data_IF_841815377458
#
_entry.id   IF_841815377458
#
_cell.length_a   1.000
_cell.length_b   1.000
_cell.length_c   1.000
_cell.angle_alpha   90.00
_cell.angle_beta   90.00
_cell.angle_gamma   90.00
#
_symmetry.space_group_name_H-M   'P 1'
#
loop_
_entity.id
_entity.type
_entity.pdbx_description
1 polymer ?
#
# COMPACT_ATOMS: atom_id res chain seq x y z
N UNK A 1 -14.42 -32.85 -6.53
CA UNK A 1 -13.05 -33.39 -6.95
C UNK A 1 -12.13 -33.23 -5.98
N UNK A 2 -11.51 -34.67 -5.32
CA UNK A 2 -10.39 -34.15 -4.23
C UNK A 2 -8.93 -34.77 -5.06
N UNK A 3 -8.08 -33.88 -4.93
CA UNK A 3 -6.32 -34.05 -5.08
C UNK A 3 -6.05 -34.45 -3.51
N UNK A 4 -5.29 -35.72 -3.79
CA UNK A 4 -4.92 -36.26 -1.70
C UNK A 4 -3.28 -36.55 -2.74
N UNK A 5 -2.58 -36.76 -1.24
CA UNK A 5 -1.40 -37.13 -0.91
C UNK A 5 -1.09 -38.36 0.24
N UNK A 6 -0.16 -38.66 0.39
CA UNK A 6 0.06 -40.32 1.36
C UNK A 6 -0.08 -39.09 2.73
N UNK A 7 -0.32 -37.85 3.27
CA UNK A 7 -0.71 -37.33 4.56
C UNK A 7 -2.05 -36.84 4.50
N UNK A 8 -2.98 -36.37 3.39
CA UNK A 8 -4.44 -36.28 3.46
C UNK A 8 -4.55 -36.77 1.93
N UNK A 9 -5.91 -36.74 2.34
CA UNK A 9 -6.60 -36.97 0.95
C UNK A 9 -7.49 -35.86 0.21
N UNK A 10 -7.48 -34.70 1.17
CA UNK A 10 -8.47 -34.05 0.49
C UNK A 10 -7.61 -31.90 0.86
N UNK A 11 -5.97 -32.43 0.49
CA UNK A 11 -5.11 -30.98 0.62
C UNK A 11 -5.43 -30.20 -0.18
N UNK A 12 -5.92 -30.88 -1.70
CA UNK A 12 -6.33 -30.15 -2.69
C UNK A 12 -7.98 -30.40 -3.37
N UNK A 13 -8.48 -29.63 -3.40
CA UNK A 13 -10.17 -29.76 -3.83
C UNK A 13 -10.51 -28.75 -5.11
N UNK A 14 -11.50 -29.92 -5.74
CA UNK A 14 -12.84 -28.44 -6.19
C UNK A 14 -14.14 -28.93 -5.69
N UNK A 15 -15.11 -28.34 -5.23
CA UNK A 15 -15.88 -28.31 -4.30
C UNK A 15 -17.38 -27.68 -4.63
N UNK A 16 -17.66 -28.20 -4.55
CA UNK A 16 -19.39 -27.13 -4.67
C UNK A 16 -19.93 -27.52 -3.65
N UNK A 17 -20.81 -26.59 -3.09
CA UNK A 17 -21.40 -26.72 -1.67
C UNK A 17 -22.82 -26.35 -2.09
N UNK A 18 -23.94 -27.56 -2.21
CA UNK A 18 -25.13 -26.86 -2.31
C UNK A 18 -25.95 -26.28 -1.25
N UNK A 19 -25.63 -26.23 -0.06
CA UNK A 19 -26.60 -25.20 0.94
C UNK A 19 -26.22 -23.68 0.51
N UNK A 20 -24.88 -23.38 0.14
CA UNK A 20 -24.42 -21.76 -0.33
C UNK A 20 -24.59 -21.13 -1.98
N UNK A 21 -25.06 -22.71 -2.52
CA UNK A 21 -24.85 -22.61 -4.05
C UNK A 21 -23.05 -22.19 -4.30
N UNK A 22 -22.16 -22.33 -3.88
CA UNK A 22 -20.87 -22.14 -3.92
C UNK A 22 -19.88 -23.03 -3.90
N UNK A 23 -19.48 -22.38 -5.16
CA UNK A 23 -17.97 -23.26 -5.73
C UNK A 23 -16.60 -22.95 -5.27
N UNK A 24 -15.84 -23.28 -4.69
CA UNK A 24 -14.37 -23.73 -4.36
C UNK A 24 -13.46 -24.09 -4.39
N UNK A 25 -12.54 -23.87 -4.69
CA UNK A 25 -10.41 -23.83 -5.08
C UNK A 25 -10.03 -24.29 -3.61
N UNK A 26 -9.33 -25.45 -3.38
CA UNK A 26 -8.51 -25.44 -2.42
C UNK A 26 -7.06 -26.17 -2.73
N UNK A 27 -6.28 -25.26 -2.08
CA UNK A 27 -4.87 -26.08 -2.13
C UNK A 27 -4.02 -25.70 -1.15
N UNK A 28 -3.39 -26.48 -0.46
CA UNK A 28 -2.24 -26.55 0.50
C UNK A 28 -3.30 -26.54 1.73
N UNK A 29 -4.78 -27.10 1.72
CA UNK A 29 -5.79 -27.21 2.59
C UNK A 29 -6.62 -26.15 2.63
N UNK A 30 -6.23 -24.82 2.53
CA UNK A 30 -6.76 -23.62 2.53
C UNK A 30 -7.55 -23.26 1.41
N UNK A 31 -8.89 -22.68 1.07
CA UNK A 31 -9.64 -21.91 0.68
C UNK A 31 -8.72 -20.95 -0.56
N UNK A 32 -8.76 -21.15 -1.89
CA UNK A 32 -7.90 -20.13 -2.76
C UNK A 32 -8.70 -19.28 -3.68
N UNK A 33 -9.64 -19.79 -3.92
CA UNK A 33 -11.04 -19.03 -4.59
C UNK A 33 -12.76 -19.32 -4.20
N UNK A 34 -13.40 -19.03 -4.51
CA UNK A 34 -14.94 -19.08 -4.47
C UNK A 34 -15.32 -18.40 -5.19
N UNK A 35 -16.49 -19.10 -5.75
CA UNK A 35 -17.35 -18.33 -6.91
C UNK A 35 -19.10 -18.55 -6.01
N UNK A 36 -19.23 -17.62 -5.71
CA UNK A 36 -20.78 -17.47 -4.89
C UNK A 36 -22.13 -18.00 -5.82
N UNK A 37 -23.14 -18.19 -5.13
CA UNK A 37 -24.10 -18.54 -6.09
C UNK A 37 -25.04 -17.23 -6.45
N UNK A 38 -24.19 -16.11 -6.46
CA UNK A 38 -24.54 -15.06 -7.79
C UNK A 38 -23.77 -14.82 -8.56
N UNK A 39 -22.30 -15.28 -8.56
CA UNK A 39 -21.34 -15.40 -9.41
C UNK A 39 -19.98 -14.11 -9.78
N UNK A 40 -19.96 -13.81 -8.01
CA UNK A 40 -18.97 -13.04 -7.59
C UNK A 40 -17.78 -14.17 -7.03
N UNK A 41 -16.36 -13.40 -8.01
CA UNK A 41 -15.31 -14.20 -7.35
C UNK A 41 -14.83 -13.64 -6.52
N UNK A 42 -13.99 -14.63 -5.15
CA UNK A 42 -13.22 -14.04 -4.24
C UNK A 42 -12.16 -14.79 -4.11
N UNK A 43 -10.81 -14.38 -3.72
CA UNK A 43 -9.38 -14.87 -3.40
C UNK A 43 -9.15 -14.38 -1.86
N UNK A 44 -9.72 -15.18 -1.34
CA UNK A 44 -9.37 -15.12 0.50
C UNK A 44 -8.14 -14.76 0.93
N UNK A 45 -7.30 -15.89 0.07
CA UNK A 45 -5.88 -15.16 0.57
C UNK A 45 -5.06 -14.46 -0.27
N UNK A 46 -5.32 -13.89 -1.58
CA UNK A 46 -5.08 -12.74 -2.28
C UNK A 46 -4.47 -11.54 -1.44
N UNK A 47 -2.85 -11.46 -1.85
CA UNK A 47 -2.43 -10.32 -0.72
C UNK A 47 -3.16 -8.92 -1.13
N UNK A 48 -3.17 -8.21 0.22
CA UNK A 48 -4.11 -7.15 -0.10
C UNK A 48 -4.08 -6.27 1.29
N UNK A 49 -3.54 -5.14 1.24
CA UNK A 49 -3.57 -4.50 2.48
C UNK A 49 -3.98 -3.05 2.39
N UNK A 50 -3.94 -1.97 3.30
CA UNK A 50 -4.79 -1.06 3.88
C UNK A 50 -4.59 -0.48 4.90
N UNK A 51 -3.40 0.48 5.11
CA UNK A 51 -2.92 1.58 6.18
C UNK A 51 -3.16 2.79 5.99
N UNK A 52 -3.29 3.45 7.30
CA UNK A 52 -3.75 5.09 7.39
C UNK A 52 -2.63 5.52 8.39
N UNK A 53 -2.41 6.77 8.64
CA UNK A 53 -1.87 7.26 9.66
C UNK A 53 -2.99 7.52 11.15
N UNK A 54 -1.98 6.80 12.32
CA UNK A 54 -2.97 7.09 13.47
C UNK A 54 -2.55 8.53 14.11
N UNK A 55 -1.72 9.04 13.87
CA UNK A 55 -0.95 10.62 14.10
C UNK A 55 -0.30 11.33 13.22
N UNK A 56 -0.36 12.57 13.23
CA UNK A 56 0.16 13.07 12.60
C UNK A 56 1.87 13.05 12.50
N UNK A 57 2.51 12.57 11.38
CA UNK A 57 4.20 12.80 11.79
C UNK A 57 4.83 14.52 11.16
N UNK A 58 5.00 14.88 12.42
CA UNK A 58 5.70 16.46 12.02
C UNK A 58 6.88 16.51 12.11
N UNK A 59 7.08 17.71 11.61
CA UNK A 59 8.68 17.91 11.19
C UNK A 59 9.69 17.20 10.37
N UNK A 60 8.88 16.66 9.32
CA UNK A 60 9.94 15.96 8.26
C UNK A 60 11.22 16.45 8.24
N UNK A 61 12.27 16.08 8.07
CA UNK A 61 13.91 16.40 7.92
C UNK A 61 14.24 17.07 6.50
N UNK A 62 14.15 18.23 6.33
CA UNK A 62 14.47 18.30 4.88
C UNK A 62 15.55 17.61 4.05
N UNK A 63 15.58 18.07 2.96
CA UNK A 63 16.70 17.79 1.83
C UNK A 63 17.32 16.23 2.19
N UNK A 64 15.84 15.31 2.17
CA UNK A 64 16.03 13.76 2.63
C UNK A 64 14.80 13.25 1.99
N UNK A 65 14.72 12.16 2.23
CA UNK A 65 13.45 11.09 2.06
C UNK A 65 13.40 10.87 3.60
N UNK A 66 11.84 10.51 3.65
CA UNK A 66 11.51 10.39 5.23
C UNK A 66 10.49 9.78 5.10
N UNK A 67 10.72 8.30 5.81
CA UNK A 67 10.05 7.09 5.64
C UNK A 67 8.57 8.02 6.23
N UNK A 68 7.67 7.62 5.96
CA UNK A 68 5.95 7.61 6.34
C UNK A 68 5.59 6.23 6.92
N UNK A 69 4.87 6.65 8.57
CA UNK A 69 4.18 6.01 9.40
C UNK A 69 2.73 5.99 9.23
N UNK A 70 2.37 4.54 9.59
CA UNK A 70 1.48 4.20 9.72
C UNK A 70 1.19 3.40 10.64
N UNK A 71 0.04 3.88 11.39
CA UNK A 71 -0.10 3.38 12.70
C UNK A 71 -1.42 2.58 12.77
N UNK A 72 -1.99 2.82 12.01
CA UNK A 72 -3.56 2.25 12.01
C UNK A 72 -4.21 1.55 10.26
N UNK A 73 -4.24 -0.04 10.87
CA UNK A 73 -4.71 -0.76 9.40
C UNK A 73 -5.93 -1.08 9.79
N UNK A 74 -6.59 -0.84 8.63
CA UNK A 74 -7.52 -0.80 7.88
C UNK A 74 -8.54 -2.36 7.27
N UNK A 75 -7.29 -2.86 6.84
CA UNK A 75 -7.32 -4.66 6.85
C UNK A 75 -5.71 -4.63 6.30
N UNK A 76 -5.60 -6.11 6.34
CA UNK A 76 -4.03 -6.50 5.69
C UNK A 76 -4.30 -8.28 5.95
N UNK A 77 -4.63 -8.79 4.48
CA UNK A 77 -4.80 -10.26 4.41
C UNK A 77 -3.12 -10.77 4.47
N UNK A 78 -3.49 -11.88 4.81
CA UNK A 78 -2.43 -12.70 5.46
C UNK A 78 -1.17 -11.42 6.21
N UNK A 79 -1.28 -10.81 6.63
CA UNK A 79 -0.21 -10.14 7.66
C UNK A 79 1.24 -9.47 6.80
N UNK A 80 1.23 -9.32 5.66
CA UNK A 80 1.90 -9.16 4.26
C UNK A 80 2.56 -7.21 4.98
N UNK A 81 1.55 -6.53 5.92
CA UNK A 81 1.82 -5.20 5.99
C UNK A 81 2.59 -5.38 7.75
N UNK A 82 3.62 -4.99 7.50
CA UNK A 82 4.40 -4.83 9.40
C UNK A 82 5.25 -3.09 9.29
N UNK A 83 5.47 -2.61 10.66
CA UNK A 83 6.74 -1.66 10.87
C UNK A 83 6.46 -0.86 9.67
N UNK A 84 5.37 -0.47 8.74
CA UNK A 84 5.57 1.01 8.07
C UNK A 84 6.24 0.13 6.68
N UNK A 85 5.95 -1.50 6.25
CA UNK A 85 6.69 -1.80 5.31
C UNK A 85 5.75 -2.88 4.46
N UNK A 86 5.71 -2.82 3.78
CA UNK A 86 4.76 -4.10 2.97
C UNK A 86 6.05 -5.16 2.53
N UNK A 87 5.51 -6.23 2.82
CA UNK A 87 6.52 -7.51 2.01
C UNK A 87 5.74 -8.44 0.99
N UNK A 88 6.50 -8.14 0.06
CA UNK A 88 5.48 -8.97 -1.08
C UNK A 88 5.58 -10.65 -0.43
N UNK A 89 4.49 -11.37 -0.34
CA UNK A 89 4.75 -13.00 0.10
C UNK A 89 4.99 -13.99 -0.93
N UNK A 90 4.92 -13.12 -2.68
CA UNK A 90 4.96 -14.36 -3.78
C UNK A 90 5.37 -13.45 -4.96
N UNK A 91 6.29 -13.85 -5.77
CA UNK A 91 6.88 -13.22 -7.13
C UNK A 91 5.78 -12.79 -7.40
N UNK A 92 5.73 -11.33 -7.81
CA UNK A 92 3.91 -10.93 -9.08
C UNK A 92 4.05 -9.72 -8.98
N UNK A 93 3.01 -8.94 -9.75
CA UNK A 93 3.15 -7.84 -10.22
C UNK A 93 1.93 -7.37 -8.95
N UNK A 94 2.44 -6.16 -8.26
CA UNK A 94 1.66 -5.69 -7.31
C UNK A 94 1.06 -3.84 -7.51
N UNK A 95 -0.55 -3.54 -7.45
CA UNK A 95 -0.54 -2.19 -7.55
C UNK A 95 -0.39 -1.46 -6.35
N UNK A 96 0.54 -0.25 -6.16
CA UNK A 96 0.87 -0.32 -5.03
C UNK A 96 -0.16 1.34 -5.20
N UNK A 97 -0.40 1.96 -4.14
CA UNK A 97 -0.63 3.84 -4.52
C UNK A 97 -0.81 4.11 -2.93
N UNK A 98 -0.22 5.00 -2.81
CA UNK A 98 0.63 5.98 -1.56
C UNK A 98 -0.57 7.67 -1.64
N UNK A 99 -1.23 7.98 -0.50
CA UNK A 99 -1.61 9.08 -0.89
C UNK A 99 -1.42 9.67 0.25
N UNK A 100 -0.39 10.86 0.09
CA UNK A 100 -0.39 11.84 1.49
C UNK A 100 -0.52 12.88 1.33
N UNK A 101 -1.75 13.13 2.41
CA UNK A 101 -2.11 15.01 2.93
C UNK A 101 -1.20 15.55 3.88
N UNK A 102 -0.31 16.84 3.32
CA UNK A 102 0.57 17.33 3.85
C UNK A 102 0.08 18.98 4.10
N UNK A 103 0.52 19.29 5.54
CA UNK A 103 0.38 20.44 6.17
C UNK A 103 1.69 21.52 5.58
N UNK A 104 1.88 22.21 6.18
CA UNK A 104 2.74 23.53 6.59
C UNK A 104 3.94 23.62 5.20
N UNK A 105 3.22 23.20 3.75
CA UNK A 105 3.91 23.28 2.96
C UNK A 105 4.59 24.73 2.61
N UNK A 106 5.90 25.13 2.83
CA UNK A 106 6.92 26.36 2.28
C UNK A 106 6.57 26.26 1.06
N UNK A 107 5.69 27.22 0.78
CA UNK A 107 5.93 27.30 -1.46
C UNK A 107 7.38 28.42 -1.43
N UNK A 108 7.56 29.10 -0.46
CA UNK A 108 8.92 30.16 -0.62
C UNK A 108 10.42 30.12 -0.63
N UNK A 109 10.17 28.96 0.66
CA UNK A 109 11.58 28.30 0.55
C UNK A 109 11.57 26.98 -0.41
N UNK A 110 10.31 26.04 -0.53
CA UNK A 110 10.47 24.72 -1.13
C UNK A 110 10.76 24.45 -3.28
N UNK A 111 11.83 24.31 -3.11
CA UNK A 111 11.64 24.06 -4.59
C UNK A 111 10.99 23.05 -5.46
N UNK A 112 10.94 21.84 -4.76
CA UNK A 112 10.02 20.90 -5.29
C UNK A 112 9.98 19.66 -3.64
N UNK A 113 9.00 19.25 -3.81
CA UNK A 113 8.73 17.74 -3.04
C UNK A 113 8.03 16.73 -3.82
N UNK A 114 8.60 15.45 -3.22
CA UNK A 114 8.25 14.32 -4.05
C UNK A 114 7.30 13.38 -2.89
N UNK A 115 6.63 12.40 -2.88
CA UNK A 115 6.17 11.15 -2.97
C UNK A 115 7.24 10.09 -3.88
N UNK A 116 7.52 8.83 -2.58
CA UNK A 116 7.96 7.40 -3.76
C UNK A 116 7.70 6.57 -2.77
N UNK A 117 6.79 5.76 -3.63
CA UNK A 117 7.53 4.47 -3.36
C UNK A 117 8.33 3.52 -3.48
N UNK A 118 8.84 3.39 -2.53
CA UNK A 118 10.46 2.56 -2.68
C UNK A 118 10.22 1.47 -2.49
N UNK A 119 10.96 0.31 -3.51
CA UNK A 119 10.63 -0.94 -3.14
C UNK A 119 12.23 -1.42 -3.41
N UNK A 120 12.48 -2.67 -3.24
CA UNK A 120 13.25 -3.46 -2.89
C UNK A 120 14.68 -3.52 -4.23
N UNK A 121 13.53 -3.50 -5.44
CA UNK A 121 14.15 -3.28 -6.80
C UNK A 121 14.46 -1.74 -7.48
N UNK A 122 13.43 -1.12 -7.28
CA UNK A 122 13.29 0.59 -7.60
C UNK A 122 12.50 1.38 -7.19
N UNK A 123 12.60 2.66 -7.19
CA UNK A 123 12.11 3.50 -6.53
C UNK A 123 11.00 4.03 -8.00
N UNK A 124 9.45 4.33 -7.63
CA UNK A 124 8.52 4.69 -8.10
C UNK A 124 8.28 6.24 -7.71
N UNK A 125 8.34 7.46 -8.10
CA UNK A 125 8.38 8.89 -7.57
C UNK A 125 7.42 9.47 -8.53
N UNK A 126 6.59 10.65 -7.66
CA UNK A 126 6.30 11.79 -8.45
C UNK A 126 6.59 12.99 -7.59
N UNK A 127 7.23 13.72 -8.34
CA UNK A 127 7.66 15.10 -8.00
C UNK A 127 7.09 16.24 -8.26
N UNK A 128 6.95 17.43 -7.17
CA UNK A 128 6.25 18.87 -7.56
C UNK A 128 6.96 19.65 -7.56
N UNK A 129 6.63 20.37 -8.37
CA UNK A 129 7.36 21.92 -8.53
C UNK A 129 6.78 22.86 -7.40
N UNK A 130 6.36 22.45 -5.97
CA UNK A 130 5.89 23.74 -5.06
C UNK A 130 5.91 25.45 -4.94
N UNK A 131 7.01 26.01 -5.48
CA UNK A 131 7.52 27.42 -5.97
C UNK A 131 6.57 27.19 -6.94
N UNK A 132 6.35 27.22 -8.04
CA UNK A 132 5.37 27.42 -9.01
C UNK A 132 4.41 27.01 -9.26
N UNK A 133 3.79 25.85 -7.98
CA UNK A 133 2.37 25.69 -8.17
C UNK A 133 1.48 26.31 -7.07
N UNK A 134 1.60 26.81 -6.05
CA UNK A 134 1.33 27.65 -5.42
C UNK A 134 1.97 29.43 -5.69
N UNK A 135 0.99 29.94 -5.14
CA UNK A 135 0.84 31.49 -5.18
C UNK A 135 0.81 32.07 -3.54
N UNK A 136 0.48 30.83 -3.14
CA UNK A 136 0.90 31.52 -1.18
C UNK A 136 0.46 30.14 -0.86
N UNK A 137 1.12 29.50 0.70
CA UNK A 137 1.48 28.92 1.27
C UNK A 137 0.10 28.17 1.45
N UNK A 138 0.13 26.87 0.75
CA UNK A 138 -1.42 25.99 1.16
C UNK A 138 -1.60 25.41 2.64
N UNK A 139 -2.36 25.53 3.28
CA UNK A 139 -3.00 24.90 4.83
C UNK A 139 -2.99 23.29 4.17
N UNK A 140 -3.37 22.57 3.14
CA UNK A 140 -2.91 21.11 2.83
C UNK A 140 -3.23 20.92 1.68
N UNK A 141 -2.14 19.95 1.08
CA UNK A 141 -1.91 19.61 -0.35
C UNK A 141 -1.65 17.94 0.01
N UNK A 142 -2.56 17.28 -0.96
CA UNK A 142 -2.52 15.69 -1.42
C UNK A 142 -1.61 15.31 -2.16
N UNK A 143 -0.36 14.79 -1.95
CA UNK A 143 0.38 14.29 -2.56
C UNK A 143 0.14 12.72 -3.39
N UNK A 144 0.13 12.21 -4.25
CA UNK A 144 -0.07 10.73 -4.43
C UNK A 144 0.91 10.28 -5.54
N UNK A 145 1.16 9.16 -5.57
CA UNK A 145 1.88 8.34 -6.26
C UNK A 145 1.34 6.65 -6.55
N UNK A 146 1.03 6.22 -7.49
CA UNK A 146 0.66 4.98 -7.61
C UNK A 146 1.62 4.60 -9.09
N UNK A 147 1.71 3.26 -8.85
CA UNK A 147 2.31 1.83 -9.47
C UNK A 147 2.08 0.87 -9.82
N UNK A 148 2.75 0.15 -10.27
CA UNK A 148 2.49 -1.34 -10.80
C UNK A 148 3.69 -1.48 -10.48
N UNK A 149 4.37 -2.42 -9.25
CA UNK A 149 5.86 -2.98 -9.02
C UNK A 149 5.94 -4.06 -9.56
N UNK A 150 7.15 -4.24 -10.04
CA UNK A 150 7.44 -5.87 -10.13
C UNK A 150 8.31 -6.45 -8.75
N UNK A 151 7.45 -7.48 -8.11
CA UNK A 151 8.71 -7.81 -6.45
C UNK A 151 8.46 -9.18 -7.10
N UNK A 152 9.65 -9.68 -6.31
CA UNK A 152 9.76 -11.08 -5.75
C UNK A 152 9.49 -11.26 -4.70
N UNK A 153 8.79 -12.59 -4.57
CA UNK A 153 9.00 -13.05 -2.81
C UNK A 153 10.10 -12.16 -1.68
N UNK A 154 9.31 -11.38 -0.67
CA UNK A 154 10.71 -11.19 0.05
C UNK A 154 10.81 -9.44 -0.35
N UNK A 155 10.35 -9.13 -1.39
CA UNK A 155 10.78 -7.88 -1.41
C UNK A 155 9.71 -6.55 -0.74
N UNK A 156 10.16 -5.73 -0.75
CA UNK A 156 9.23 -4.54 0.80
C UNK A 156 9.56 -3.47 -0.39
N UNK A 157 8.05 -2.84 0.13
CA UNK A 157 7.58 -0.86 -0.09
C UNK A 157 7.37 -0.50 0.70
N UNK A 158 8.00 1.09 0.82
CA UNK A 158 7.63 1.65 1.91
C UNK A 158 7.34 3.03 1.06
N UNK A 159 6.66 4.21 1.94
CA UNK A 159 6.22 5.19 1.30
C UNK A 159 7.19 6.11 1.93
N UNK A 160 7.59 7.05 0.92
CA UNK A 160 8.68 7.72 1.96
C UNK A 160 8.13 9.42 1.08
N UNK A 161 8.74 10.42 1.81
CA UNK A 161 8.57 11.53 1.31
C UNK A 161 9.85 12.52 1.29
N UNK A 162 10.02 13.90 0.19
CA UNK A 162 10.94 14.74 0.32
C UNK A 162 10.68 15.95 0.30
N UNK A 163 11.54 17.04 1.31
CA UNK A 163 11.22 17.94 0.65
C UNK A 163 12.48 18.79 -0.04
N UNK A 164 12.80 19.75 -0.53
CA UNK A 164 14.02 20.29 -1.01
C UNK A 164 13.96 21.67 -1.84
N UNK A 165 14.60 22.46 -0.85
CA UNK A 165 15.06 24.07 -1.20
C UNK A 165 15.77 24.54 -0.65
N UNK A 166 16.32 26.05 -0.47
CA UNK A 166 17.71 26.83 0.29
C UNK A 166 16.61 27.04 1.24
N UNK A 167 15.53 27.03 1.59
CA UNK A 167 15.14 27.29 2.98
C UNK A 167 13.64 27.10 3.07
N UNK A 168 13.48 25.31 2.23
CA UNK A 168 12.39 24.48 2.89
C UNK A 168 12.35 24.73 4.25
N UNK A 169 11.01 24.50 5.20
CA UNK A 169 10.82 24.35 6.15
C UNK A 169 10.36 23.15 6.29
N UNK A 170 10.23 22.59 7.99
CA UNK A 170 9.48 20.86 8.04
C UNK A 170 8.37 21.19 7.76
N UNK A 171 7.98 20.04 6.84
CA UNK A 171 6.58 19.69 6.29
C UNK A 171 5.97 18.96 7.40
N UNK A 172 4.70 18.64 7.47
CA UNK A 172 3.91 17.67 8.13
C UNK A 172 3.61 16.75 7.87
N UNK A 173 3.09 15.58 7.82
CA UNK A 173 1.98 14.65 7.08
C UNK A 173 1.03 14.64 8.04
N UNK A 174 -0.09 14.82 7.76
CA UNK A 174 -1.25 15.20 8.22
C UNK A 174 -2.09 14.05 8.86
N UNK A 175 -2.23 13.20 9.71
CA UNK A 175 -2.54 11.93 10.41
C UNK A 175 -3.86 12.22 11.34
N UNK A 176 -4.42 12.88 11.52
CA UNK A 176 -5.64 12.89 12.37
C UNK A 176 -7.22 12.34 11.99
N UNK A 177 -6.96 12.52 10.59
CA UNK A 177 -8.22 11.46 10.10
C UNK A 177 -7.83 10.61 9.23
N UNK A 178 -8.19 9.35 9.30
CA UNK A 178 -8.49 7.72 8.95
C UNK A 178 -8.11 7.66 6.98
N UNK A 179 -8.64 9.18 7.02
CA UNK A 179 -9.13 8.76 5.46
C UNK A 179 -7.52 9.81 3.99
N UNK A 180 -7.08 10.50 5.45
CA UNK A 180 -6.11 12.10 5.25
C UNK A 180 -4.97 11.29 4.21
N UNK A 181 -4.42 10.35 4.76
CA UNK A 181 -3.11 9.58 4.32
C UNK A 181 -3.13 8.25 4.59
N UNK A 182 -2.54 7.35 3.52
CA UNK A 182 -3.07 6.30 3.41
C UNK A 182 -2.39 5.09 2.51
N UNK A 183 -1.73 3.82 2.55
CA UNK A 183 -0.88 3.52 1.87
C UNK A 183 -2.00 1.98 1.58
N UNK A 184 -2.06 1.83 0.36
CA UNK A 184 -2.58 0.12 0.13
C UNK A 184 -1.88 -0.08 -1.03
N UNK A 185 -2.27 -1.41 -1.38
CA UNK A 185 -1.71 -2.20 -2.16
C UNK A 185 -2.61 -3.61 -2.26
N UNK A 186 -2.43 -4.60 -3.68
CA UNK A 186 -2.97 -5.59 -3.93
C UNK A 186 -2.14 -6.16 -4.91
N UNK A 187 -1.73 -7.62 -4.99
CA UNK A 187 -1.59 -8.86 -5.97
C UNK A 187 -2.08 -8.97 -7.25
N UNK A 188 -2.22 -8.42 -8.17
CA UNK A 188 -2.67 -7.97 -9.25
C UNK A 188 -2.13 -9.36 -10.42
N UNK A 189 -0.91 -9.98 -10.81
CA UNK A 189 -0.46 -10.75 -10.99
C UNK A 189 0.40 -11.76 -11.02
#
# INVERSE_FOLDING_TARGET
IFFGDSGSNAIGRLEYNHSTNAMAMTTGGNTAMIIDGNGHVTMPLQSCFSVTHSVSQTNLTEEQQNTITFGNEIFDINGDFASNTFTAPVTGKYLLTAKLSMAQIDHDGTYYSNITINTSNRNYKNAYSVRDFFEAQPEFFVFTCTCIADMDASDTAVVEFGTYGPGASQEDVYGTSADATQFMGQLIS
#
